data_IF_069103264040
#
_entry.id   IF_069103264040
#
_cell.length_a   1.000
_cell.length_b   1.000
_cell.length_c   1.000
_cell.angle_alpha   90.00
_cell.angle_beta   90.00
_cell.angle_gamma   90.00
#
_symmetry.space_group_name_H-M   'P 1'
#
loop_
_entity.id
_entity.type
_entity.pdbx_description
1 polymer ?
#
# COMPACT_ATOMS: atom_id res chain seq x y z
N UNK A 1 4.37 -11.84 4.92
CA UNK A 1 3.23 -11.56 3.92
C UNK A 1 3.42 -11.09 3.20
N UNK A 2 5.01 -10.23 3.03
CA UNK A 2 5.70 -9.07 2.43
C UNK A 2 5.92 -9.90 1.03
N UNK A 3 5.86 -11.41 1.05
CA UNK A 3 6.42 -12.19 -0.03
C UNK A 3 5.78 -12.21 -0.91
N UNK A 4 4.45 -12.59 -0.43
CA UNK A 4 2.90 -12.98 -0.80
C UNK A 4 2.16 -12.36 -1.60
N UNK A 5 2.25 -10.95 -1.18
CA UNK A 5 1.49 -9.95 -1.82
C UNK A 5 2.19 -8.52 -2.55
N UNK A 6 2.00 -8.13 -3.74
CA UNK A 6 2.73 -6.98 -4.83
C UNK A 6 2.08 -5.80 -4.09
N UNK A 7 2.67 -4.60 -4.98
CA UNK A 7 2.35 -3.59 -5.25
C UNK A 7 1.20 -3.15 -4.61
N UNK A 8 0.16 -3.61 -5.31
CA UNK A 8 -1.40 -3.11 -4.77
C UNK A 8 -1.74 -3.27 -3.50
N UNK A 9 -1.09 -4.27 -2.95
CA UNK A 9 -1.46 -4.36 -1.46
C UNK A 9 -0.41 -3.41 -0.76
N UNK A 10 0.86 -3.03 -1.12
CA UNK A 10 1.77 -2.33 -0.71
C UNK A 10 1.20 -0.77 -0.48
N UNK A 11 0.60 0.10 -1.58
CA UNK A 11 -0.27 0.64 -1.73
C UNK A 11 -1.70 1.18 -0.35
N UNK A 12 -2.12 0.04 -0.26
CA UNK A 12 -3.39 -0.42 0.62
C UNK A 12 -2.97 0.56 2.18
N UNK A 13 -1.27 -0.03 2.73
CA UNK A 13 -0.60 0.57 4.16
C UNK A 13 -0.84 1.75 4.16
N UNK A 14 -0.88 2.50 2.82
CA UNK A 14 -0.43 4.26 2.64
C UNK A 14 -1.49 4.91 3.19
N UNK A 15 -2.63 4.21 2.52
CA UNK A 15 -3.88 4.65 3.51
C UNK A 15 -4.22 4.17 5.38
N UNK A 16 -3.60 3.45 5.63
CA UNK A 16 -3.97 3.57 7.05
C UNK A 16 -2.33 3.99 7.56
N UNK A 17 -1.87 3.91 7.38
CA UNK A 17 -0.32 4.33 7.60
C UNK A 17 -0.34 5.74 8.85
N UNK A 18 -1.46 6.74 7.97
CA UNK A 18 -1.49 8.26 8.43
C UNK A 18 -1.80 8.07 10.32
N UNK A 19 -2.49 7.10 9.91
CA UNK A 19 -3.63 6.99 11.35
C UNK A 19 -2.83 6.00 12.35
N UNK A 20 -1.73 5.32 11.44
CA UNK A 20 -0.95 4.42 12.66
C UNK A 20 0.27 5.37 12.64
N UNK A 21 0.63 6.27 12.24
CA UNK A 21 1.63 7.55 12.69
C UNK A 21 1.07 8.12 14.09
N UNK A 22 -0.05 8.89 14.17
CA UNK A 22 -0.98 9.15 15.25
C UNK A 22 -0.44 8.12 16.41
N UNK A 23 -0.44 6.73 16.73
CA UNK A 23 0.18 6.21 17.55
C UNK A 23 1.78 6.14 17.92
N UNK A 24 2.61 6.89 16.91
CA UNK A 24 4.12 6.87 17.04
C UNK A 24 4.21 8.20 17.61
N UNK A 25 4.64 7.87 19.08
CA UNK A 25 5.20 9.54 19.41
C UNK A 25 6.91 9.32 18.18
N UNK A 26 6.48 10.64 17.50
CA UNK A 26 7.72 10.78 17.36
C UNK A 26 8.43 12.69 16.86
N UNK A 27 8.95 12.96 17.41
CA UNK A 27 9.52 14.68 17.48
C UNK A 27 9.18 15.05 15.26
N UNK A 28 9.09 16.26 15.48
CA UNK A 28 8.47 16.96 14.21
C UNK A 28 9.43 16.95 12.91
N UNK A 29 11.08 16.97 13.60
CA UNK A 29 12.14 16.64 12.32
C UNK A 29 12.18 15.13 12.08
N UNK A 30 12.01 13.99 12.69
CA UNK A 30 11.60 12.80 12.52
C UNK A 30 10.32 12.77 11.82
N UNK A 31 8.93 13.39 11.95
CA UNK A 31 7.98 13.02 11.10
C UNK A 31 8.04 13.58 9.76
N UNK A 32 8.68 15.25 9.72
CA UNK A 32 9.07 15.93 8.72
C UNK A 32 9.80 14.84 8.01
N UNK A 33 11.04 14.35 8.07
CA UNK A 33 11.75 13.15 7.36
C UNK A 33 11.28 12.25 6.85
N UNK A 34 10.48 11.34 7.70
CA UNK A 34 9.51 10.12 7.20
C UNK A 34 8.68 10.54 6.47
N UNK A 35 8.01 11.30 6.59
CA UNK A 35 6.71 12.19 5.30
C UNK A 35 7.37 12.17 3.91
N UNK A 36 8.47 12.94 4.01
CA UNK A 36 9.07 13.17 3.07
C UNK A 36 9.98 11.69 2.02
N UNK A 37 9.97 10.54 2.82
CA UNK A 37 10.66 9.49 1.85
C UNK A 37 9.13 8.26 2.12
N UNK A 38 8.34 8.75 2.72
CA UNK A 38 6.82 8.49 2.14
C UNK A 38 6.34 8.88 0.85
N UNK A 39 6.60 9.97 1.00
CA UNK A 39 6.54 11.41 -0.39
C UNK A 39 6.85 10.75 -1.51
N UNK A 40 8.02 10.44 -1.38
CA UNK A 40 8.82 10.19 -2.92
C UNK A 40 8.87 8.46 -2.99
N UNK A 41 8.34 7.57 -1.74
CA UNK A 41 7.99 6.31 -2.32
C UNK A 41 6.73 6.61 -3.16
N UNK A 42 5.80 7.26 -2.68
CA UNK A 42 4.62 7.44 -3.24
C UNK A 42 4.87 8.06 -5.04
N UNK A 43 5.62 9.21 -5.26
CA UNK A 43 5.80 9.66 -6.68
C UNK A 43 6.86 8.45 -7.39
N UNK A 44 7.12 7.30 -6.46
CA UNK A 44 7.76 6.32 -7.44
C UNK A 44 6.72 5.60 -7.52
N UNK A 45 6.05 5.33 -6.88
CA UNK A 45 4.84 4.07 -7.09
C UNK A 45 3.52 4.97 -8.21
N UNK A 46 3.67 6.20 -8.24
CA UNK A 46 2.81 6.57 -9.39
C UNK A 46 3.60 7.05 -10.61
N UNK A 47 5.16 7.13 -10.76
CA UNK A 47 5.88 6.55 -11.79
C UNK A 47 5.51 5.87 -12.43
N UNK A 48 5.83 4.31 -11.66
CA UNK A 48 5.72 3.00 -12.76
C UNK A 48 4.54 2.50 -12.49
N UNK A 49 3.50 3.60 -12.49
CA UNK A 49 1.64 2.72 -12.22
C UNK A 49 1.42 1.83 -13.33
N UNK A 50 2.18 2.10 -14.75
CA UNK A 50 1.92 0.93 -15.86
C UNK A 50 2.19 -0.11 -15.81
N UNK A 51 3.23 -0.25 -14.51
CA UNK A 51 3.62 -1.64 -14.33
C UNK A 51 3.84 -2.02 -13.27
N UNK A 52 3.41 -1.40 -12.06
CA UNK A 52 3.14 -2.10 -11.12
C UNK A 52 1.59 -2.23 -10.64
N UNK A 53 0.76 -1.30 -11.47
CA UNK A 53 -0.60 -1.72 -11.15
C UNK A 53 -1.33 -2.22 -12.38
N UNK A 54 -1.91 -3.48 -12.73
CA UNK A 54 -2.23 -4.02 -13.66
C UNK A 54 -3.62 -4.93 -13.43
N UNK A 55 -4.46 -4.44 -13.72
CA UNK A 55 -5.92 -5.30 -13.81
C UNK A 55 -5.88 -6.44 -14.61
N UNK A 56 -4.64 -6.82 -15.37
CA UNK A 56 -4.45 -8.47 -16.04
C UNK A 56 -3.75 -8.99 -14.54
N UNK A 57 -3.29 -8.18 -13.46
CA UNK A 57 -3.01 -9.31 -12.35
C UNK A 57 -4.29 -9.77 -11.30
N UNK A 58 -5.50 -9.62 -12.04
CA UNK A 58 -6.52 -10.33 -10.82
C UNK A 58 -7.39 -10.81 -11.91
N UNK A 59 -8.08 -11.91 -11.35
CA UNK A 59 -9.13 -13.33 -11.85
C UNK A 59 -10.17 -13.07 -11.60
N UNK A 60 -11.37 -13.13 -11.91
CA UNK A 60 -12.29 -13.83 -11.54
C UNK A 60 -12.45 -14.70 -10.24
N UNK A 61 -12.88 -14.40 -9.39
CA UNK A 61 -12.51 -15.71 -8.45
C UNK A 61 -13.81 -16.81 -8.70
N UNK A 62 -13.58 -17.90 -8.28
CA UNK A 62 -14.33 -18.80 -8.88
C UNK A 62 -15.53 -18.62 -7.47
N UNK A 63 -16.77 -19.39 -7.69
CA UNK A 63 -17.89 -19.60 -7.12
C UNK A 63 -17.78 -19.76 -5.57
N UNK A 64 -16.80 -21.13 -5.20
CA UNK A 64 -16.30 -21.02 -4.14
C UNK A 64 -15.75 -20.64 -3.08
N UNK A 65 -15.04 -19.48 -4.02
CA UNK A 65 -14.12 -18.47 -2.61
C UNK A 65 -15.45 -17.73 -2.57
N UNK A 66 -16.26 -17.05 -3.26
CA UNK A 66 -16.69 -16.04 -3.03
C UNK A 66 -18.11 -16.77 -1.83
N UNK A 67 -18.40 -18.14 -1.75
CA UNK A 67 -19.42 -18.52 -0.78
C UNK A 67 -18.18 -18.32 0.62
N UNK A 68 -17.15 -17.78 0.56
CA UNK A 68 -15.75 -18.08 1.71
C UNK A 68 -15.82 -16.20 2.22
N UNK A 69 -16.18 -15.90 1.31
CA UNK A 69 -15.81 -14.33 1.14
C UNK A 69 -16.95 -13.64 2.07
N UNK A 70 -17.96 -14.04 1.66
CA UNK A 70 -19.34 -14.09 2.84
C UNK A 70 -19.55 -14.50 4.05
#
# INVERSE_FOLDING_TARGET
MSQVYGAPHLLRLFLRIGAMLAYTPLDEKSLALLLNYLHDFLKYLAKNSATLFSASDYEVAPPEYHRKAV
#
